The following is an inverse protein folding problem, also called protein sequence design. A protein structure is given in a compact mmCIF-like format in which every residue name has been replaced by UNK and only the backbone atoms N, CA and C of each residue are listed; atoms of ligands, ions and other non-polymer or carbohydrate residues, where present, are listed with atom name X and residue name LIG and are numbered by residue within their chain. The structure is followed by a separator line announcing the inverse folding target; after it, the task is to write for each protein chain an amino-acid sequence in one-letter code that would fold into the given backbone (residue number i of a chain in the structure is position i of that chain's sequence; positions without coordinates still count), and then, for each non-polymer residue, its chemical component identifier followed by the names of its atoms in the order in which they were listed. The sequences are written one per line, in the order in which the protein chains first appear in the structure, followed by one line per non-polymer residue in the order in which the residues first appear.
data_IF_750259900605
#
_entry.id   IF_750259900605
#
_cell.length_a   1.000
_cell.length_b   1.000
_cell.length_c   1.000
_cell.angle_alpha   90.00
_cell.angle_beta   90.00
_cell.angle_gamma   90.00
#
_symmetry.space_group_name_H-M   'P 1'
#
loop_
_entity.id
_entity.type
_entity.pdbx_description
1 polymer ?
#
# COMPACT_ATOMS: atom_id res chain seq x y z
N UNK A 1 -1.97 2.34 11.31
CA UNK A 1 -2.85 2.80 12.10
C UNK A 1 -2.06 3.64 12.65
N UNK A 2 -2.41 4.95 12.62
CA UNK A 2 -1.83 6.12 13.62
C UNK A 2 -2.33 7.12 14.02
N UNK A 3 -1.62 8.23 14.54
CA UNK A 3 -2.20 9.59 14.71
C UNK A 3 -1.37 10.37 15.16
N UNK A 4 -1.46 11.78 14.41
CA UNK A 4 -0.89 12.87 14.05
C UNK A 4 0.11 12.50 12.90
N UNK A 5 1.23 13.45 12.39
CA UNK A 5 1.96 13.61 11.80
C UNK A 5 2.91 13.11 12.07
N UNK A 6 3.97 13.77 13.36
CA UNK A 6 5.02 12.95 13.49
C UNK A 6 5.24 12.09 14.65
N UNK A 7 3.56 12.30 15.19
CA UNK A 7 3.42 11.42 16.53
C UNK A 7 2.14 12.13 17.02
N UNK A 8 1.34 11.32 17.90
CA UNK A 8 0.27 11.68 18.54
C UNK A 8 0.27 13.03 19.26
N UNK A 9 1.57 13.74 19.95
CA UNK A 9 1.74 15.07 20.41
C UNK A 9 1.59 15.95 19.81
N UNK A 10 1.88 15.91 18.33
CA UNK A 10 1.22 16.73 17.57
C UNK A 10 -0.52 17.53 17.82
N UNK A 11 -1.05 16.74 18.40
CA UNK A 11 -2.53 17.38 19.08
C UNK A 11 -2.19 18.08 19.75
N UNK A 12 -1.56 18.29 20.82
CA UNK A 12 -1.25 18.95 22.09
C UNK A 12 -0.55 19.84 21.58
N UNK A 13 0.16 20.01 20.79
CA UNK A 13 1.32 21.02 20.13
C UNK A 13 0.39 22.10 19.09
N UNK A 14 -0.94 21.79 18.52
CA UNK A 14 -1.45 22.54 17.70
C UNK A 14 -2.19 23.84 18.79
N UNK A 15 -2.47 25.34 18.43
CA UNK A 15 -1.85 26.22 18.78
C UNK A 15 -3.66 26.53 18.74
N UNK A 16 -4.49 26.08 19.05
CA UNK A 16 -5.54 26.15 19.17
C UNK A 16 -6.57 24.33 19.90
N UNK A 17 -5.44 23.69 20.47
CA UNK A 17 -5.99 22.67 20.95
C UNK A 17 -6.96 22.86 22.40
N UNK A 18 -8.30 22.31 21.95
CA UNK A 18 -8.80 22.02 23.67
C UNK A 18 -8.21 21.80 24.45
N UNK A 19 -8.62 21.65 25.81
CA UNK A 19 -8.10 20.87 27.01
C UNK A 19 -8.60 19.36 27.31
N UNK A 20 -9.61 18.87 26.47
CA UNK A 20 -10.46 17.70 26.40
C UNK A 20 -10.85 17.62 24.74
N UNK A 21 -10.57 16.38 24.38
CA UNK A 21 -11.70 16.09 22.88
C UNK A 21 -10.75 16.86 21.73
N UNK A 22 -9.84 17.29 21.90
CA UNK A 22 -8.63 17.51 20.82
C UNK A 22 -8.32 16.60 19.92
N UNK A 23 -8.66 15.34 19.96
CA UNK A 23 -7.74 14.25 19.44
C UNK A 23 -9.14 13.94 18.41
N UNK A 24 -8.88 13.76 17.31
CA UNK A 24 -9.99 12.42 16.61
C UNK A 24 -10.17 11.46 16.70
N UNK A 25 -11.94 11.21 16.49
CA UNK A 25 -12.15 9.12 16.76
C UNK A 25 -11.14 8.74 15.88
N UNK A 26 -10.39 8.79 14.84
CA UNK A 26 -9.97 8.24 14.12
C UNK A 26 -8.61 7.83 14.43
N UNK A 27 -7.79 8.95 15.32
CA UNK A 27 -6.88 8.39 16.23
C UNK A 27 -6.88 7.14 17.54
N UNK A 28 -8.37 6.72 17.83
CA UNK A 28 -8.47 6.31 18.79
C UNK A 28 -8.08 4.46 18.54
N UNK A 29 -7.82 4.01 19.13
CA UNK A 29 -7.51 2.24 18.98
C UNK A 29 -9.22 2.03 19.11
N UNK A 30 -9.55 0.73 17.83
CA UNK A 30 -10.75 0.55 17.31
C UNK A 30 -11.55 0.01 18.41
N UNK A 31 -11.33 -0.31 19.77
CA UNK A 31 -12.17 -0.80 20.84
C UNK A 31 -12.62 0.31 21.81
N UNK A 32 -12.16 1.59 21.37
CA UNK A 32 -12.57 3.23 22.16
C UNK A 32 -13.24 3.90 20.66
N UNK A 33 -13.29 3.65 19.87
CA UNK A 33 -13.52 4.52 19.00
C UNK A 33 -15.27 4.22 18.66
N UNK A 34 -15.76 3.23 18.54
CA UNK A 34 -17.37 3.40 18.89
C UNK A 34 -17.95 4.28 20.01
N UNK A 35 -17.22 3.97 21.24
CA UNK A 35 -17.73 4.97 22.24
C UNK A 35 -17.32 6.14 22.53
N UNK A 36 -16.85 7.09 21.21
CA UNK A 36 -16.18 8.12 21.34
C UNK A 36 -15.35 8.69 22.90
N UNK A 37 -15.08 7.38 23.77
CA UNK A 37 -14.20 7.87 24.71
C UNK A 37 -12.86 8.62 25.03
N UNK A 38 -12.33 7.79 24.08
CA UNK A 38 -10.87 8.08 23.73
C UNK A 38 -10.31 9.55 24.06
N UNK A 39 -11.02 10.58 22.87
CA UNK A 39 -10.67 11.99 23.10
C UNK A 39 -11.37 12.76 24.44
N UNK A 40 -12.23 11.76 25.32
CA UNK A 40 -12.39 12.37 26.49
C UNK A 40 -11.60 12.24 27.49
N UNK A 41 -10.58 10.77 27.72
CA UNK A 41 -9.84 10.23 28.45
C UNK A 41 -8.39 11.23 28.24
N UNK A 42 -8.21 11.32 26.85
CA UNK A 42 -6.99 12.10 27.00
C UNK A 42 -7.06 13.56 27.18
N UNK A 43 -6.22 14.23 27.47
CA UNK A 43 -6.22 15.66 27.92
C UNK A 43 -4.62 15.82 27.46
N UNK A 44 -4.68 17.54 27.53
CA UNK A 44 -3.41 18.29 26.86
C UNK A 44 -1.90 17.59 28.36
N UNK A 45 -2.66 17.66 29.58
CA UNK A 45 -1.81 16.97 30.42
C UNK A 45 -1.05 15.47 30.81
N UNK A 46 -2.11 14.95 29.87
CA UNK A 46 -1.68 13.43 30.22
C UNK A 46 -1.01 13.27 29.07
N UNK A 47 -1.03 13.70 27.89
CA UNK A 47 -0.28 13.85 26.50
C UNK A 47 1.21 13.14 26.30
N UNK A 48 1.63 13.49 26.95
CA UNK A 48 3.13 13.56 27.28
C UNK A 48 3.20 11.74 28.09
N UNK A 49 2.68 11.30 29.11
CA UNK A 49 2.54 10.00 29.23
C UNK A 49 2.02 9.04 28.07
N UNK A 50 3.19 8.65 27.77
CA UNK A 50 3.19 7.64 26.22
C UNK A 50 2.24 6.11 26.83
N UNK A 51 2.38 6.07 28.45
CA UNK A 51 2.19 4.74 28.61
C UNK A 51 0.53 4.09 28.88
N UNK A 52 0.11 5.71 29.60
CA UNK A 52 -1.50 5.68 29.40
C UNK A 52 -1.58 5.73 28.06
N UNK A 53 -1.34 6.88 27.54
CA UNK A 53 -1.59 7.38 25.75
C UNK A 53 -2.10 6.09 24.84
N UNK A 54 -0.73 5.50 24.86
CA UNK A 54 -1.17 4.46 24.26
C UNK A 54 -2.01 3.09 24.67
N UNK A 55 -2.83 3.56 25.54
CA UNK A 55 -3.46 2.13 25.85
C UNK A 55 -4.88 2.92 25.14
N UNK A 56 -5.15 4.07 24.65
CA UNK A 56 -6.05 4.75 24.09
C UNK A 56 -6.11 4.94 22.76
N UNK A 57 -5.35 5.52 22.06
CA UNK A 57 -5.08 5.70 20.72
C UNK A 57 -3.65 5.31 20.12
N UNK A 58 -3.37 5.41 19.02
CA UNK A 58 -2.34 5.23 18.35
C UNK A 58 -0.94 6.22 18.31
N UNK A 59 -0.02 5.44 18.67
CA UNK A 59 1.01 6.68 19.59
C UNK A 59 2.13 6.80 17.89
N UNK A 60 1.69 6.17 17.26
CA UNK A 60 2.95 6.18 16.15
C UNK A 60 2.36 6.80 14.95
N UNK A 61 2.93 8.14 14.44
CA UNK A 61 2.91 9.38 13.32
C UNK A 61 2.70 8.81 12.20
N UNK A 62 1.70 9.18 11.63
CA UNK A 62 1.20 8.60 9.85
C UNK A 62 2.33 9.03 9.18
N UNK A 63 2.93 10.01 9.09
CA UNK A 63 4.34 9.96 8.24
C UNK A 63 4.95 8.97 8.15
N UNK A 64 5.48 8.68 9.18
CA UNK A 64 6.53 7.21 9.96
C UNK A 64 5.64 5.97 9.35
N UNK A 65 4.81 6.19 9.62
CA UNK A 65 3.69 4.70 9.52
C UNK A 65 3.82 4.70 7.59
N UNK A 66 3.46 6.19 7.05
CA UNK A 66 3.42 5.76 5.67
C UNK A 66 4.78 5.59 5.19
N UNK A 67 5.89 6.17 5.59
CA UNK A 67 7.00 5.93 4.88
C UNK A 67 7.61 4.11 5.04
N UNK A 68 7.26 3.59 6.33
CA UNK A 68 7.63 2.63 6.40
C UNK A 68 6.40 1.48 5.50
N UNK A 69 5.32 1.35 5.25
CA UNK A 69 4.72 1.02 4.37
C UNK A 69 4.84 1.34 3.02
N UNK A 70 5.49 2.75 2.72
CA UNK A 70 5.58 3.09 1.42
C UNK A 70 7.13 2.62 1.15
N UNK A 71 8.10 1.76 2.00
CA UNK A 71 9.17 1.85 1.76
C UNK A 71 9.57 1.23 1.11
N UNK A 72 10.69 1.68 -0.38
CA UNK A 72 10.58 1.64 -1.63
C UNK A 72 10.90 0.17 -1.78
N UNK A 73 11.76 -0.96 -0.63
CA UNK A 73 11.68 -2.50 -0.46
C UNK A 73 10.28 -3.00 -0.83
N UNK A 74 9.03 -2.34 -0.48
CA UNK A 74 7.75 -3.19 -0.26
C UNK A 74 7.50 -3.00 -1.96
N UNK A 75 7.34 -1.49 -2.74
CA UNK A 75 7.07 -0.92 -3.79
C UNK A 75 8.47 -1.85 -4.93
N UNK A 76 9.51 -2.15 -4.93
CA UNK A 76 10.61 -2.64 -5.57
C UNK A 76 9.84 -4.15 -5.43
N UNK A 77 9.16 -5.08 -4.92
CA UNK A 77 8.95 -6.08 -4.97
C UNK A 77 7.59 -6.48 -5.99
N UNK A 78 6.87 -5.46 -6.07
CA UNK A 78 5.57 -5.36 -7.02
C UNK A 78 6.12 -4.87 -8.37
N UNK A 79 6.92 -4.45 -8.24
CA UNK A 79 7.66 -3.89 -9.84
C UNK A 79 8.30 -4.62 -10.03
N UNK A 80 9.31 -5.66 -9.58
CA UNK A 80 10.23 -6.37 -9.77
C UNK A 80 9.17 -8.31 -10.23
N UNK A 81 7.34 -8.38 -9.73
CA UNK A 81 6.93 -9.34 -10.29
C UNK A 81 6.64 -9.15 -11.29
N UNK A 82 5.64 -7.58 -11.43
CA UNK A 82 5.36 -6.95 -13.18
C UNK A 82 5.88 -7.28 -14.04
N UNK A 83 7.39 -6.54 -13.99
CA UNK A 83 8.01 -7.03 -15.13
C UNK A 83 8.43 -8.40 -15.50
N UNK A 84 8.76 -9.31 -14.57
CA UNK A 84 8.74 -11.00 -14.83
C UNK A 84 7.15 -11.02 -15.39
N UNK A 85 5.99 -10.84 -15.03
CA UNK A 85 5.00 -11.50 -15.48
C UNK A 85 4.90 -10.84 -16.92
N UNK A 86 5.04 -9.75 -17.34
CA UNK A 86 5.89 -8.67 -18.72
C UNK A 86 6.40 -9.51 -19.61
N UNK A 87 7.69 -9.86 -19.37
CA UNK A 87 8.52 -10.64 -19.74
C UNK A 87 8.14 -12.15 -19.70
N UNK A 88 7.52 -13.29 -19.38
CA UNK A 88 6.67 -13.86 -19.55
C UNK A 88 5.33 -13.40 -20.54
N UNK A 89 4.91 -12.72 -20.47
CA UNK A 89 3.69 -12.44 -22.23
C UNK A 89 4.39 -12.16 -22.64
N UNK A 90 5.46 -11.51 -23.38
CA UNK A 90 6.59 -11.06 -24.54
C UNK A 90 6.62 -12.52 -25.21
N UNK A 91 7.64 -13.23 -24.03
CA UNK A 91 7.85 -14.76 -24.18
C UNK A 91 6.65 -15.49 -25.06
N UNK A 92 5.49 -15.60 -24.53
CA UNK A 92 4.65 -16.38 -24.92
C UNK A 92 3.95 -16.33 -26.33
N UNK A 93 3.83 -14.59 -26.11
CA UNK A 93 3.62 -14.07 -27.85
C UNK A 93 4.79 -14.53 -28.60
N UNK A 94 5.96 -14.39 -28.39
CA UNK A 94 6.71 -14.47 -29.62
C UNK A 94 6.95 -15.79 -29.89
N UNK A 95 6.62 -16.39 -28.60
CA UNK A 95 6.93 -18.43 -29.13
C UNK A 95 5.19 -18.59 -30.24
N UNK A 96 4.15 -18.25 -29.80
CA UNK A 96 3.21 -18.64 -30.32
C UNK A 96 3.72 -18.01 -32.11
N UNK A 97 3.96 -16.57 -32.38
CA UNK A 97 4.06 -15.91 -33.42
C UNK A 97 5.43 -16.81 -34.75
N UNK A 98 5.99 -16.95 -33.64
CA UNK A 98 7.34 -18.21 -34.30
C UNK A 98 6.81 -19.80 -35.10
N UNK A 99 5.61 -19.97 -33.70
CA UNK A 99 4.89 -21.71 -34.29
C UNK A 99 4.03 -20.98 -35.46
N UNK A 100 2.93 -20.08 -35.18
CA UNK A 100 2.17 -20.28 -36.53
C UNK A 100 3.03 -19.72 -38.16
N UNK A 101 4.37 -19.00 -37.55
CA UNK A 101 4.91 -18.68 -39.30
C UNK A 101 5.54 -19.75 -39.57
N UNK A 102 5.99 -20.75 -38.88
CA UNK A 102 6.83 -22.05 -39.54
C UNK A 102 5.50 -23.25 -40.02
N UNK A 103 4.05 -22.92 -39.41
CA UNK A 103 3.08 -23.88 -39.80
C UNK A 103 2.74 -23.18 -40.94
N UNK A 104 2.60 -21.74 -40.72
CA UNK A 104 2.11 -21.15 -42.49
C UNK A 104 3.31 -21.15 -43.61
N UNK A 105 4.34 -21.43 -42.84
CA UNK A 105 5.31 -21.93 -44.44
C UNK A 105 5.33 -22.76 -44.81
N UNK A 106 5.27 -24.02 -43.93
CA UNK A 106 5.54 -25.46 -45.07
C UNK A 106 4.04 -25.38 -45.06
N UNK A 107 3.08 -24.79 -44.98
CA UNK A 107 1.41 -24.85 -45.91
C UNK A 107 1.69 -24.25 -47.45
N UNK A 108 2.31 -23.08 -46.88
CA UNK A 108 2.75 -22.40 -48.77
C UNK A 108 3.84 -23.00 -49.31
N UNK A 109 4.36 -23.88 -48.66
CA UNK A 109 5.33 -24.86 -49.64
C UNK A 109 4.72 -25.81 -50.21
N UNK A 110 3.57 -27.02 -49.79
CA UNK A 110 2.89 -27.92 -49.53
C UNK A 110 1.96 -27.19 -50.83
N UNK A 111 1.59 -26.18 -50.87
CA UNK A 111 0.54 -25.85 -51.95
C UNK A 111 0.88 -25.67 -53.27
N UNK A 112 2.35 -25.19 -53.28
CA UNK A 112 3.06 -24.98 -54.33
C UNK A 112 3.49 -26.48 -55.32
N UNK A 113 4.20 -27.03 -54.20
CA UNK A 113 4.38 -28.35 -54.91
C UNK A 113 3.42 -28.96 -55.98
N UNK A 114 1.72 -29.03 -55.47
CA UNK A 114 0.83 -29.60 -56.04
C UNK A 114 0.43 -28.72 -56.97
N UNK A 115 1.04 -27.65 -57.22
CA UNK A 115 0.33 -26.83 -58.78
C UNK A 115 1.36 -27.05 -59.77
N UNK A 116 2.43 -27.95 -59.28
CA UNK A 116 3.32 -28.10 -60.35
C UNK A 116 3.26 -29.43 -61.09
N UNK A 117 2.73 -30.09 -60.35
CA UNK A 117 2.65 -31.88 -61.15
C UNK A 117 1.61 -32.12 -62.01
#
# INVERSE_FOLDING_TARGET
KCCGLAGHSDWADASGAPTVGFIPDSCCLNRFQRAGTCARKITRGNMDDHYFVSKFIYTEGCLNEFDYYYSVDGLGHFAIAMAVFQLFGILLAAGFLWKGSEENGYQNLDENHDDTS
#
